data_IF_245259229316
#
_entry.id   IF_245259229316
#
_cell.length_a   1.000
_cell.length_b   1.000
_cell.length_c   1.000
_cell.angle_alpha   90.00
_cell.angle_beta   90.00
_cell.angle_gamma   90.00
#
_symmetry.space_group_name_H-M   'P 1'
#
loop_
_entity.id
_entity.type
_entity.pdbx_description
1 polymer ?
#
# COMPACT_ATOMS: atom_id res chain seq x y z
N UNK A 1 8.97 -5.99 7.14
CA UNK A 1 8.00 -5.24 7.11
C UNK A 1 7.81 -3.75 7.76
N UNK A 2 7.42 -2.96 6.53
CA UNK A 2 7.24 -1.79 6.79
C UNK A 2 6.53 -1.18 7.72
N UNK A 3 6.91 -0.86 9.02
CA UNK A 3 5.65 0.16 10.07
C UNK A 3 4.86 1.30 9.41
N UNK A 4 3.74 2.59 9.19
CA UNK A 4 3.15 2.89 9.11
C UNK A 4 2.50 3.87 10.24
N UNK A 5 1.88 4.74 9.77
CA UNK A 5 1.96 5.37 10.95
C UNK A 5 0.16 6.15 10.26
N UNK A 6 -0.92 6.14 11.03
CA UNK A 6 -2.17 6.75 11.19
C UNK A 6 -2.49 7.25 9.92
N UNK A 7 -1.47 8.29 9.76
CA UNK A 7 -1.85 9.85 8.59
C UNK A 7 -0.97 9.04 7.51
N UNK A 8 0.27 8.11 7.54
CA UNK A 8 0.84 7.18 6.39
C UNK A 8 -0.41 6.75 5.76
N UNK A 9 -1.15 6.08 6.74
CA UNK A 9 -2.18 4.73 6.22
C UNK A 9 -3.24 5.70 5.44
N UNK A 10 -3.41 7.05 5.76
CA UNK A 10 -4.38 7.56 4.50
C UNK A 10 -4.02 7.98 3.78
N UNK A 11 -2.79 8.12 3.28
CA UNK A 11 -1.88 8.70 2.33
C UNK A 11 -1.87 7.38 1.78
N UNK A 12 -1.11 6.23 1.41
CA UNK A 12 -1.24 4.70 1.28
C UNK A 12 -2.72 4.68 0.72
N UNK A 13 -4.11 4.50 1.37
CA UNK A 13 -5.46 4.47 1.37
C UNK A 13 -5.70 5.34 -0.05
N UNK A 14 -5.21 6.61 0.06
CA UNK A 14 -5.94 7.22 -1.45
C UNK A 14 -5.02 6.93 -2.13
N UNK A 15 -3.81 7.03 -2.13
CA UNK A 15 -2.52 5.66 -3.49
C UNK A 15 -2.93 4.97 -3.70
N UNK A 16 -3.18 3.63 -3.06
CA UNK A 16 -4.05 2.80 -3.32
C UNK A 16 -5.21 2.56 -4.58
N UNK A 17 -6.28 3.32 -4.20
CA UNK A 17 -7.19 3.49 -4.67
C UNK A 17 -6.99 4.50 -6.15
N UNK A 18 -6.35 5.43 -6.36
CA UNK A 18 -5.75 6.21 -7.78
C UNK A 18 -5.12 5.61 -8.05
N UNK A 19 -3.74 4.54 -8.05
CA UNK A 19 -2.68 4.27 -8.71
C UNK A 19 -2.68 2.44 -8.46
N UNK A 20 -3.38 1.83 -8.06
CA UNK A 20 -3.14 0.47 -7.58
C UNK A 20 -3.97 0.15 -8.96
N UNK A 21 -3.34 -0.87 -9.92
CA UNK A 21 -3.59 -1.17 -11.23
C UNK A 21 -4.64 -2.81 -10.43
N UNK A 22 -4.24 -3.27 -9.80
CA UNK A 22 -4.84 -4.47 -8.97
C UNK A 22 -5.91 -4.04 -8.10
N UNK A 23 -6.15 -2.65 -8.01
CA UNK A 23 -7.40 -2.65 -6.90
C UNK A 23 -8.50 -2.21 -7.87
N UNK A 24 -9.58 -2.59 -7.48
CA UNK A 24 -10.87 -2.13 -8.16
C UNK A 24 -11.87 -1.90 -7.38
N UNK A 25 -12.65 -0.88 -6.56
CA UNK A 25 -13.64 -0.74 -5.80
C UNK A 25 -13.38 -1.17 -4.48
N UNK A 26 -11.94 -1.42 -3.61
CA UNK A 26 -11.72 -1.70 -3.03
C UNK A 26 -11.35 -3.54 -2.47
N UNK A 27 -11.34 -3.60 -3.89
CA UNK A 27 -11.01 -5.49 -4.06
C UNK A 27 -9.72 -5.16 -4.94
N UNK A 28 -8.93 -6.46 -4.31
CA UNK A 28 -7.98 -7.04 -5.15
C UNK A 28 -8.23 -8.31 -6.21
N UNK A 29 -7.92 -7.40 -7.73
CA UNK A 29 -8.31 -8.11 -8.60
C UNK A 29 -7.12 -9.61 -9.07
N UNK A 30 -6.03 -9.40 -8.36
CA UNK A 30 -5.18 -10.21 -8.15
C UNK A 30 -4.93 -11.61 -7.25
N UNK A 31 -6.15 -11.21 -6.21
CA UNK A 31 -6.40 -11.92 -5.00
C UNK A 31 -8.02 -13.23 -5.20
N UNK A 32 -8.57 -12.20 -6.41
CA UNK A 32 -10.13 -12.85 -6.73
C UNK A 32 -9.56 -13.88 -7.10
N UNK A 33 -10.10 -15.04 -6.89
CA UNK A 33 -10.37 -16.40 -7.60
C UNK A 33 -11.20 -16.56 -7.76
N UNK A 34 -12.52 -16.05 -7.80
CA UNK A 34 -13.85 -16.30 -8.41
C UNK A 34 -15.11 -15.86 -7.51
N UNK A 35 -14.27 -15.06 -6.29
CA UNK A 35 -14.57 -14.36 -5.33
C UNK A 35 -13.75 -12.95 -4.60
N UNK A 36 -14.92 -12.14 -4.46
CA UNK A 36 -14.54 -10.38 -4.23
C UNK A 36 -13.49 -10.62 -2.90
N UNK A 37 -12.13 -10.33 -3.43
CA UNK A 37 -11.42 -10.58 -1.96
C UNK A 37 -10.82 -8.74 -2.07
N UNK A 38 -10.86 -8.32 -0.56
CA UNK A 38 -10.49 -7.00 -0.37
C UNK A 38 -8.96 -6.78 -0.18
N UNK A 39 -8.61 -5.20 -0.83
CA UNK A 39 -7.39 -4.97 -1.10
C UNK A 39 -6.44 -5.29 0.38
N UNK A 40 -5.33 -6.31 0.53
CA UNK A 40 -4.67 -6.71 2.02
C UNK A 40 -4.38 -4.92 2.23
N UNK A 41 -3.68 -4.43 1.30
CA UNK A 41 -3.28 -2.90 1.62
C UNK A 41 -3.93 -1.90 2.60
N UNK A 42 -5.42 -2.16 1.85
CA UNK A 42 -6.10 -0.85 2.38
C UNK A 42 -6.78 -1.43 3.97
N UNK A 43 -6.75 -2.50 4.03
CA UNK A 43 -7.28 -3.37 5.46
C UNK A 43 -6.45 -3.58 6.58
N UNK A 44 -4.93 -2.74 5.96
CA UNK A 44 -3.96 -3.19 6.67
C UNK A 44 -3.82 -1.89 7.70
N UNK A 45 -3.98 -1.82 8.82
CA UNK A 45 -3.56 -1.01 9.82
C UNK A 45 -2.23 -0.58 10.33
N UNK A 46 -1.20 -1.08 10.22
CA UNK A 46 -0.11 -0.99 10.96
C UNK A 46 1.09 -1.36 10.12
N UNK A 47 0.66 -1.68 8.97
CA UNK A 47 1.85 -1.58 8.14
C UNK A 47 1.80 -1.84 7.09
N UNK A 48 2.97 -2.11 5.62
CA UNK A 48 2.61 -2.33 4.01
C UNK A 48 2.96 -4.13 4.58
N UNK A 49 1.58 -4.68 3.60
CA UNK A 49 1.91 -5.88 3.65
C UNK A 49 1.16 -6.57 2.27
N UNK A 50 1.24 -5.73 0.96
CA UNK A 50 1.05 -5.94 -0.35
C UNK A 50 2.56 -5.51 -0.56
N UNK A 51 3.21 -6.96 -0.98
CA UNK A 51 4.64 -6.75 -1.86
C UNK A 51 4.01 -6.03 -3.58
N UNK A 52 3.02 -6.38 -4.08
CA UNK A 52 2.89 -5.26 -5.03
C UNK A 52 2.54 -3.88 -4.81
N UNK A 53 1.71 -3.73 -4.12
CA UNK A 53 1.90 -2.15 -3.44
C UNK A 53 3.58 -1.51 -3.10
N UNK A 54 4.33 -2.05 -2.21
CA UNK A 54 5.96 -2.18 -1.59
C UNK A 54 6.75 -1.56 -3.04
N UNK A 55 6.56 -2.33 -4.02
CA UNK A 55 7.54 -3.09 -4.93
C UNK A 55 6.73 -1.70 -6.33
N UNK A 56 5.77 -1.58 -7.00
CA UNK A 56 5.35 -1.16 -7.97
C UNK A 56 4.41 0.20 -7.36
N UNK A 57 3.89 0.23 -6.60
CA UNK A 57 2.89 1.20 -6.47
C UNK A 57 3.66 2.56 -5.43
N UNK A 58 3.90 2.21 -4.27
CA UNK A 58 4.98 2.96 -3.52
C UNK A 58 5.83 4.13 -4.34
N UNK A 59 6.50 3.04 -4.71
CA UNK A 59 7.65 3.97 -5.67
C UNK A 59 6.97 5.22 -6.55
N UNK A 60 6.34 5.17 -7.14
CA UNK A 60 5.28 6.06 -8.01
C UNK A 60 5.08 7.24 -7.12
N UNK A 61 4.93 7.53 -5.57
CA UNK A 61 4.89 8.36 -4.72
C UNK A 61 6.22 8.69 -4.06
N UNK A 62 7.17 9.05 -4.72
CA UNK A 62 8.22 9.47 -3.96
C UNK A 62 8.48 9.82 -2.50
N UNK A 63 7.54 10.94 -2.64
CA UNK A 63 7.49 11.92 -1.11
C UNK A 63 6.88 10.40 -0.08
N UNK A 64 6.42 9.75 -0.27
CA UNK A 64 5.05 9.05 1.11
C UNK A 64 6.70 7.72 1.08
N UNK A 65 7.11 7.60 0.30
CA UNK A 65 8.17 6.54 -0.41
C UNK A 65 9.36 6.80 0.68
N UNK A 66 10.19 8.03 0.53
CA UNK A 66 10.85 8.34 1.33
C UNK A 66 10.32 8.57 2.73
N UNK A 67 9.14 9.00 2.93
CA UNK A 67 8.89 9.20 4.32
C UNK A 67 8.61 7.85 5.02
N UNK A 68 8.58 6.82 4.21
CA UNK A 68 7.99 5.72 5.15
C UNK A 68 9.31 4.58 5.20
N UNK A 69 10.88 4.84 4.54
CA UNK A 69 11.75 4.20 4.36
C UNK A 69 12.76 4.79 5.60
N UNK A 70 12.49 6.40 5.71
CA UNK A 70 13.35 7.32 6.64
C UNK A 70 13.08 6.31 7.80
N UNK A 71 11.68 6.32 8.16
CA UNK A 71 11.04 6.11 9.34
C UNK A 71 11.20 4.59 9.81
N UNK A 72 11.38 4.07 8.76
CA UNK A 72 11.58 2.43 9.19
C UNK A 72 13.39 2.04 8.85
N UNK A 73 13.91 3.02 9.01
CA UNK A 73 15.98 3.14 8.95
C UNK A 73 16.32 2.34 7.77
N UNK A 74 15.46 2.47 7.08
CA UNK A 74 16.03 1.23 5.74
C UNK A 74 17.04 2.38 4.68
N UNK A 75 16.54 3.70 4.59
CA UNK A 75 17.58 4.48 3.82
C UNK A 75 17.40 5.76 5.40
N UNK A 76 19.51 5.88 5.14
CA UNK A 76 19.63 6.99 5.96
C UNK A 76 20.84 7.21 5.29
#
# INVERSE_FOLDING_TARGET
MLKITPKQRTKINALVRRACCNCYKGNCLLLDDGEESKCVQLISRYGIYCNYFLKAVLPAEKELCTEILRQNGVIG
#
